data_IF_680122763189
#
_entry.id   IF_680122763189
#
_cell.length_a   1.000
_cell.length_b   1.000
_cell.length_c   1.000
_cell.angle_alpha   90.00
_cell.angle_beta   90.00
_cell.angle_gamma   90.00
#
_symmetry.space_group_name_H-M   'P 1'
#
loop_
_entity.id
_entity.type
_entity.pdbx_description
1 polymer ?
#
# COMPACT_ATOMS: atom_id res chain seq x y z
N UNK A 1 -3.21 -4.11 -28.37
CA UNK A 1 -3.09 -2.56 -28.89
C UNK A 1 -4.26 -2.05 -28.41
N UNK A 2 -5.64 -2.39 -28.57
CA UNK A 2 -6.44 -1.64 -28.17
C UNK A 2 -6.55 -1.26 -26.84
N UNK A 3 -5.84 -2.48 -25.60
CA UNK A 3 -6.20 -2.14 -24.58
C UNK A 3 -5.35 -1.09 -23.86
N UNK A 4 -3.93 -0.99 -24.51
CA UNK A 4 -2.55 -0.28 -24.00
C UNK A 4 -3.15 1.63 -24.77
N UNK A 5 -4.32 1.75 -25.81
CA UNK A 5 -4.53 2.71 -26.16
C UNK A 5 -6.11 3.54 -24.80
N UNK A 6 -6.43 2.41 -24.39
CA UNK A 6 -7.77 2.40 -23.41
C UNK A 6 -7.14 3.16 -22.01
N UNK A 7 -5.39 2.51 -21.62
CA UNK A 7 -5.05 2.50 -20.61
C UNK A 7 -5.25 1.57 -19.60
N UNK A 8 -6.14 0.46 -20.22
CA UNK A 8 -6.70 -1.03 -19.11
C UNK A 8 -5.23 -1.68 -19.16
N UNK A 9 -5.38 -2.63 -17.94
CA UNK A 9 -4.42 -3.71 -17.47
C UNK A 9 -5.94 -4.72 -17.68
N UNK A 10 -5.21 -5.91 -18.60
CA UNK A 10 -5.59 -7.43 -18.26
C UNK A 10 -5.09 -8.10 -18.66
N UNK A 11 -5.18 -9.20 -17.60
CA UNK A 11 -4.94 -11.04 -17.98
C UNK A 11 -5.43 -10.66 -19.81
N UNK A 12 -4.02 -11.52 -20.74
CA UNK A 12 -4.24 -12.21 -22.14
C UNK A 12 -5.09 -13.31 -21.97
N UNK A 13 -5.08 -14.31 -20.76
CA UNK A 13 -5.79 -15.32 -20.62
C UNK A 13 -6.95 -15.33 -19.49
N UNK A 14 -7.95 -16.20 -18.90
CA UNK A 14 -8.33 -15.89 -18.01
C UNK A 14 -7.94 -15.48 -16.84
N UNK A 15 -8.03 -14.52 -15.96
CA UNK A 15 -7.36 -14.24 -14.99
C UNK A 15 -7.39 -14.85 -14.10
N UNK A 16 -8.23 -16.01 -13.51
CA UNK A 16 -8.37 -16.96 -12.63
C UNK A 16 -7.29 -17.94 -12.71
N UNK A 17 -7.02 -18.46 -13.78
CA UNK A 17 -5.96 -19.45 -14.53
C UNK A 17 -4.49 -18.55 -14.15
N UNK A 18 -4.35 -17.40 -14.34
CA UNK A 18 -3.49 -16.99 -14.62
C UNK A 18 -2.90 -16.31 -13.31
N UNK A 19 -4.11 -15.89 -12.28
CA UNK A 19 -2.98 -15.72 -10.74
C UNK A 19 -3.02 -16.81 -10.20
N UNK A 20 -3.85 -17.78 -10.32
CA UNK A 20 -3.95 -19.15 -9.92
C UNK A 20 -2.05 -19.38 -9.93
N UNK A 21 -1.93 -19.85 -11.57
CA UNK A 21 -0.52 -20.88 -11.76
C UNK A 21 0.67 -19.25 -11.09
N UNK A 22 0.56 -18.51 -10.83
CA UNK A 22 1.61 -17.40 -10.88
C UNK A 22 0.99 -16.29 -9.80
N UNK A 23 0.89 -16.26 -8.39
CA UNK A 23 0.37 -15.07 -8.05
C UNK A 23 1.30 -14.08 -7.69
N UNK A 24 2.54 -13.25 -7.92
CA UNK A 24 3.07 -12.29 -8.14
C UNK A 24 2.53 -12.04 -9.32
N UNK A 25 1.61 -12.55 -10.18
CA UNK A 25 1.05 -11.15 -11.33
C UNK A 25 0.02 -10.44 -10.97
N UNK A 26 -0.30 -11.12 -9.75
CA UNK A 26 -1.45 -9.81 -9.20
C UNK A 26 -0.42 -8.82 -8.54
N UNK A 27 0.36 -8.82 -7.99
CA UNK A 27 1.07 -7.65 -7.96
C UNK A 27 1.88 -7.06 -9.07
N UNK A 28 2.13 -7.56 -9.72
CA UNK A 28 2.78 -6.63 -11.12
C UNK A 28 1.38 -6.56 -11.66
N UNK A 29 0.19 -6.77 -11.73
CA UNK A 29 -0.83 -5.86 -12.33
C UNK A 29 -0.65 -4.28 -11.57
N UNK A 30 -0.77 -4.57 -10.51
CA UNK A 30 -0.85 -3.21 -9.29
C UNK A 30 0.31 -2.56 -9.70
N UNK A 31 1.56 -3.21 -9.92
CA UNK A 31 2.82 -2.26 -10.02
C UNK A 31 2.71 -1.21 -11.70
N UNK A 32 1.94 -2.56 -12.73
CA UNK A 32 1.98 -1.46 -13.86
C UNK A 32 1.03 -0.62 -14.28
N UNK A 33 -0.19 -0.58 -13.18
CA UNK A 33 -1.74 0.13 -12.95
C UNK A 33 -0.55 1.40 -12.27
N UNK A 34 -0.25 1.73 -11.44
CA UNK A 34 0.78 2.47 -10.93
C UNK A 34 1.49 3.30 -11.56
N UNK A 35 2.66 2.31 -12.20
CA UNK A 35 3.60 2.74 -13.24
C UNK A 35 3.19 3.86 -14.82
N UNK A 36 1.95 2.99 -15.13
CA UNK A 36 1.53 3.40 -16.88
C UNK A 36 0.02 4.49 -16.47
N UNK A 37 -0.23 4.23 -14.71
CA UNK A 37 -0.96 5.48 -14.35
C UNK A 37 -2.81 4.59 -15.47
N UNK A 38 -2.93 3.62 -15.48
CA UNK A 38 -3.50 2.70 -16.11
C UNK A 38 -4.52 2.06 -15.04
N UNK A 39 -6.16 1.72 -15.64
CA UNK A 39 -6.84 1.01 -14.48
C UNK A 39 -6.61 -0.45 -14.79
N UNK A 40 -6.54 -0.86 -13.76
CA UNK A 40 -7.08 -2.77 -13.92
C UNK A 40 -8.65 -2.60 -13.86
N UNK A 41 -8.90 -3.76 -15.04
CA UNK A 41 -10.56 -4.43 -15.22
C UNK A 41 -11.10 -4.69 -13.92
N UNK A 42 -12.08 -4.40 -13.42
CA UNK A 42 -13.55 -4.62 -12.41
C UNK A 42 -13.25 -6.14 -11.88
N UNK A 43 -13.30 -6.94 -13.43
CA UNK A 43 -12.98 -8.56 -13.27
C UNK A 43 -11.85 -8.97 -13.00
N UNK A 44 -10.84 -8.78 -12.68
CA UNK A 44 -9.27 -8.74 -12.25
C UNK A 44 -9.10 -8.24 -10.79
N UNK A 45 -9.93 -7.41 -10.83
CA UNK A 45 -9.77 -6.83 -9.68
C UNK A 45 -10.63 -8.00 -8.11
N UNK A 46 -11.83 -8.34 -8.65
CA UNK A 46 -12.22 -9.14 -8.06
C UNK A 46 -11.59 -10.33 -7.85
N UNK A 47 -11.24 -11.16 -9.01
CA UNK A 47 -10.37 -12.17 -8.84
C UNK A 47 -9.21 -12.18 -8.37
N UNK A 48 -8.64 -10.97 -8.43
CA UNK A 48 -7.16 -11.05 -7.36
C UNK A 48 -7.71 -11.17 -6.06
N UNK A 49 -8.93 -10.19 -5.52
CA UNK A 49 -9.72 -10.89 -4.09
C UNK A 49 -10.08 -11.82 -3.48
N UNK A 50 -10.72 -12.33 -4.48
CA UNK A 50 -11.22 -13.96 -4.34
C UNK A 50 -9.43 -14.85 -4.27
N UNK A 51 -8.40 -14.62 -4.82
CA UNK A 51 -7.02 -15.59 -4.52
C UNK A 51 -6.40 -14.57 -4.07
N UNK A 52 -6.16 -13.73 -3.41
CA UNK A 52 -5.21 -13.00 -2.53
C UNK A 52 -4.50 -13.89 -1.62
N UNK A 53 -4.99 -14.91 -0.74
CA UNK A 53 -4.29 -15.58 0.08
C UNK A 53 -3.03 -16.63 -0.68
N UNK A 54 -3.54 -16.89 -1.71
CA UNK A 54 -1.70 -17.58 -2.88
C UNK A 54 -0.74 -16.85 -2.86
N UNK A 55 -1.03 -15.49 -2.77
CA UNK A 55 0.08 -14.72 -2.51
C UNK A 55 0.89 -15.01 -0.99
N UNK A 56 1.03 -15.43 -0.44
CA UNK A 56 1.53 -16.36 0.94
C UNK A 56 2.65 -17.50 0.21
N UNK A 57 2.26 -18.13 -0.85
CA UNK A 57 3.41 -19.15 -1.23
C UNK A 57 4.68 -18.42 -2.32
N UNK A 58 4.38 -16.82 -2.08
CA UNK A 58 5.77 -16.33 -2.74
C UNK A 58 6.59 -15.81 -2.00
N UNK A 59 7.61 -15.84 -2.12
CA UNK A 59 9.18 -15.56 -1.54
C UNK A 59 8.88 -13.92 -1.03
N UNK A 60 9.15 -13.94 0.12
CA UNK A 60 8.86 -12.04 0.93
C UNK A 60 10.50 -11.29 -0.08
N UNK A 61 10.98 -11.75 -0.72
CA UNK A 61 12.14 -11.08 -1.44
C UNK A 61 10.91 -10.62 -3.17
N UNK A 62 10.70 -11.57 -3.42
CA UNK A 62 9.84 -11.18 -4.85
C UNK A 62 8.94 -10.21 -4.41
N UNK A 63 7.96 -10.28 -3.40
CA UNK A 63 7.07 -9.47 -2.79
C UNK A 63 7.47 -8.16 -2.36
N UNK A 64 8.95 -7.77 -2.04
CA UNK A 64 9.57 -6.64 -1.64
C UNK A 64 9.90 -6.19 -3.17
N UNK A 65 10.27 -6.61 -3.80
CA UNK A 65 10.84 -6.13 -5.23
C UNK A 65 9.60 -5.55 -5.86
N UNK A 66 8.45 -6.16 -6.00
CA UNK A 66 7.40 -5.55 -6.64
C UNK A 66 7.03 -4.41 -5.97
N UNK A 67 7.35 -4.47 -4.34
CA UNK A 67 7.01 -3.15 -3.59
C UNK A 67 7.78 -1.90 -3.77
N UNK A 68 9.05 -2.46 -3.94
CA UNK A 68 9.76 -1.52 -4.56
C UNK A 68 10.03 -0.93 -5.73
N UNK A 69 9.55 -1.39 -6.91
CA UNK A 69 9.16 -0.83 -8.09
C UNK A 69 7.34 0.35 -8.04
N UNK A 70 6.96 -0.34 -7.17
CA UNK A 70 5.52 0.36 -7.27
C UNK A 70 6.01 1.55 -6.31
N UNK A 71 6.68 1.71 -5.05
CA UNK A 71 7.56 2.95 -4.69
C UNK A 71 7.97 3.51 -5.48
N UNK A 72 9.11 3.18 -6.77
CA UNK A 72 9.38 4.17 -7.57
C UNK A 72 8.52 4.20 -8.84
N UNK A 73 7.04 4.17 -8.89
CA UNK A 73 6.55 4.65 -9.84
C UNK A 73 6.18 6.18 -9.56
N UNK A 74 5.90 6.92 -11.07
CA UNK A 74 5.73 8.34 -10.93
C UNK A 74 4.46 8.96 -9.71
N UNK A 75 3.61 8.11 -9.38
CA UNK A 75 2.44 8.08 -8.36
C UNK A 75 2.49 7.16 -7.60
N UNK A 76 3.33 6.80 -6.67
CA UNK A 76 2.88 5.35 -5.69
C UNK A 76 1.69 5.04 -5.16
N UNK A 77 0.65 6.04 -4.80
CA UNK A 77 -0.68 6.30 -4.10
C UNK A 77 -1.35 5.03 -5.13
N UNK A 78 -1.51 5.16 -6.34
CA UNK A 78 -2.46 4.14 -7.11
C UNK A 78 -1.97 2.85 -6.68
N UNK A 79 -0.66 2.71 -6.34
CA UNK A 79 -0.21 0.94 -5.95
C UNK A 79 -0.94 0.74 -4.62
N UNK A 80 -0.57 1.76 -3.97
CA UNK A 80 -0.86 1.48 -2.81
C UNK A 80 -2.71 1.24 -2.48
N UNK A 81 -3.42 1.74 -2.94
CA UNK A 81 -5.00 1.80 -2.77
C UNK A 81 -5.03 0.92 -3.48
N UNK A 82 -4.55 0.67 -4.95
CA UNK A 82 -4.84 -1.04 -5.13
C UNK A 82 -4.68 -2.13 -4.17
N UNK A 83 -3.49 -2.43 -3.93
CA UNK A 83 -3.20 -3.37 -2.59
C UNK A 83 -3.99 -3.72 -1.70
N UNK A 84 -4.29 -2.07 -1.54
CA UNK A 84 -5.62 -2.23 -0.41
C UNK A 84 -7.11 -2.68 -0.83
N UNK A 85 -7.62 -2.00 -1.89
CA UNK A 85 -8.73 -2.47 -2.61
C UNK A 85 -8.49 -4.23 -2.85
N UNK A 86 -7.46 -4.60 -3.69
CA UNK A 86 -7.61 -5.90 -3.49
C UNK A 86 -7.74 -6.86 -2.41
N UNK A 87 -7.32 -6.37 -1.26
CA UNK A 87 -6.59 -6.94 0.11
C UNK A 87 -5.43 -7.56 -0.04
N UNK A 88 -4.87 -6.92 -0.57
CA UNK A 88 -3.32 -7.58 -0.53
C UNK A 88 -2.41 -6.99 0.22
N UNK A 89 -2.62 -5.71 0.62
CA UNK A 89 -2.21 -4.93 1.41
C UNK A 89 -2.35 -5.79 2.77
N UNK A 90 -3.28 -6.45 3.61
CA UNK A 90 -3.42 -6.79 4.62
C UNK A 90 -2.64 -8.10 4.81
N UNK A 91 -2.11 -8.52 3.53
CA UNK A 91 -1.39 -9.45 3.94
C UNK A 91 0.05 -9.33 3.85
N UNK A 92 0.21 -8.21 2.92
CA UNK A 92 1.65 -8.31 2.73
C UNK A 92 2.28 -6.89 3.89
N UNK A 93 1.73 -5.53 4.04
CA UNK A 93 1.81 -5.10 4.80
C UNK A 93 0.74 -4.34 6.00
N UNK A 94 0.46 -5.27 6.84
CA UNK A 94 -0.89 -5.18 7.65
C UNK A 94 -0.66 -4.45 8.70
N UNK A 95 0.14 -3.76 9.09
CA UNK A 95 0.77 -2.61 9.84
C UNK A 95 0.14 -0.82 8.95
N UNK A 96 0.11 -0.63 7.77
CA UNK A 96 -0.24 0.27 7.05
C UNK A 96 -1.91 0.39 6.90
N UNK A 97 -2.69 -0.54 6.60
CA UNK A 97 -3.90 -0.71 6.96
C UNK A 97 -4.46 -0.45 8.28
N UNK A 98 -3.72 -0.56 9.10
CA UNK A 98 -3.98 0.18 10.41
C UNK A 98 -4.28 1.81 10.67
N UNK A 99 -3.67 2.45 9.72
CA UNK A 99 -3.92 3.59 9.77
C UNK A 99 -5.03 4.17 8.88
N UNK A 100 -5.73 3.83 8.22
CA UNK A 100 -6.72 3.59 7.51
C UNK A 100 -8.27 3.67 8.84
N UNK A 101 -9.23 4.32 8.19
CA UNK A 101 -10.39 5.53 9.04
C UNK A 101 -10.04 6.72 9.94
N UNK A 102 -11.35 6.63 9.64
CA UNK A 102 -11.48 7.80 10.99
C UNK A 102 -12.99 7.46 12.38
N UNK A 103 -12.05 7.87 13.36
CA UNK A 103 -12.73 7.57 14.35
C UNK A 103 -13.68 9.35 15.27
N UNK A 104 -14.78 9.29 15.43
CA UNK A 104 -14.97 10.33 15.75
C UNK A 104 -15.55 10.33 17.06
N UNK A 105 -15.18 11.39 18.13
CA UNK A 105 -15.85 11.37 19.18
C UNK A 105 -16.48 13.08 19.67
N UNK A 106 -17.73 12.67 20.50
CA UNK A 106 -18.61 14.25 20.58
C UNK A 106 -18.47 15.57 19.29
N UNK A 107 -18.60 15.05 17.80
CA UNK A 107 -18.48 15.58 17.12
C UNK A 107 -16.50 16.15 16.89
N UNK A 108 -15.68 15.34 16.93
CA UNK A 108 -14.65 15.77 16.78
C UNK A 108 -13.82 14.53 16.21
N UNK A 109 -13.67 14.29 14.82
CA UNK A 109 -12.74 13.63 13.80
C UNK A 109 -11.31 13.33 13.76
N UNK A 110 -10.62 13.15 13.31
CA UNK A 110 -9.05 13.23 12.66
C UNK A 110 -9.02 12.69 11.50
N UNK A 111 -7.99 13.08 10.51
CA UNK A 111 -7.84 12.80 9.50
C UNK A 111 -7.39 11.17 9.38
N UNK A 112 -8.03 10.75 8.16
CA UNK A 112 -7.73 9.34 7.57
C UNK A 112 -6.27 9.35 7.71
N UNK A 113 -5.46 8.88 8.04
CA UNK A 113 -3.92 8.60 8.19
C UNK A 113 -3.27 7.55 7.18
N UNK A 114 -4.27 6.62 6.37
CA UNK A 114 -3.57 6.22 5.27
C UNK A 114 -3.55 7.10 4.51
N UNK A 115 -4.57 7.55 4.09
CA UNK A 115 -4.51 8.77 2.70
C UNK A 115 -3.38 9.76 2.83
N UNK A 116 -3.51 10.10 4.28
CA UNK A 116 -2.62 11.40 4.53
C UNK A 116 -1.31 10.87 4.36
N UNK A 117 -0.75 9.80 4.57
CA UNK A 117 0.58 9.22 4.25
C UNK A 117 0.76 8.80 3.15
N UNK A 118 -0.37 8.36 2.20
CA UNK A 118 0.07 8.59 0.29
C UNK A 118 0.05 9.45 -0.15
N UNK A 119 -0.55 10.76 0.63
CA UNK A 119 -0.63 11.91 -0.51
C UNK A 119 1.31 12.81 0.52
N UNK A 120 1.30 12.27 1.07
CA UNK A 120 3.35 12.62 1.51
C UNK A 120 4.07 12.11 0.69
N UNK A 121 3.56 10.61 0.79
CA UNK A 121 4.32 9.95 -0.65
C UNK A 121 4.21 10.68 -1.55
N UNK A 122 3.48 10.52 -2.32
CA UNK A 122 3.43 11.46 -3.87
C UNK A 122 4.20 12.61 -3.81
N UNK A 123 3.86 13.34 -2.21
CA UNK A 123 4.63 14.81 -3.00
C UNK A 123 5.84 14.60 -2.26
N UNK A 124 6.74 13.87 -2.01
CA UNK A 124 8.06 13.46 -1.88
C UNK A 124 8.23 12.89 -3.18
N UNK A 125 7.77 12.14 -3.96
CA UNK A 125 8.21 11.26 -5.28
C UNK A 125 8.17 12.25 -6.02
N UNK A 126 7.86 13.90 -6.09
CA UNK A 126 7.93 14.51 -6.81
C UNK A 126 9.58 15.35 -6.82
N UNK A 127 9.98 14.95 -5.51
CA UNK A 127 11.37 16.04 -5.60
C UNK A 127 12.71 14.90 -5.35
N UNK A 128 12.75 13.44 -5.25
CA UNK A 128 13.31 12.52 -5.17
C UNK A 128 13.14 10.91 -5.64
N UNK A 129 14.26 10.69 -6.41
CA UNK A 129 13.87 8.97 -6.99
C UNK A 129 14.74 8.15 -5.34
N UNK A 130 15.18 8.90 -4.71
CA UNK A 130 15.63 7.57 -3.41
C UNK A 130 14.91 6.95 -2.65
N UNK A 131 14.84 5.80 -2.72
CA UNK A 131 13.86 4.47 -2.52
C UNK A 131 13.51 4.72 -0.91
N UNK A 132 14.89 4.65 -0.25
CA UNK A 132 14.83 4.49 1.15
C UNK A 132 14.16 5.77 1.57
N UNK A 133 13.86 7.39 1.29
CA UNK A 133 13.35 8.26 1.29
C UNK A 133 11.52 7.93 1.30
N UNK A 134 11.50 7.48 -0.04
CA UNK A 134 10.01 6.95 -0.16
C UNK A 134 9.61 5.88 0.89
N UNK A 135 10.54 4.58 1.30
CA UNK A 135 9.92 4.42 2.30
C UNK A 135 9.54 4.78 3.68
N UNK A 136 10.89 5.75 3.78
CA UNK A 136 10.65 6.28 5.17
C UNK A 136 8.79 7.37 5.28
N UNK A 137 8.88 7.79 4.22
CA UNK A 137 7.47 8.86 3.80
C UNK A 137 6.37 8.34 4.27
N UNK A 138 6.55 6.85 3.41
CA UNK A 138 5.40 5.37 4.02
C UNK A 138 5.31 5.22 5.20
N UNK A 139 6.19 5.00 6.16
CA UNK A 139 6.33 4.71 7.37
C UNK A 139 6.22 5.27 8.44
N UNK A 140 6.26 6.33 8.31
CA UNK A 140 6.57 7.47 9.43
C UNK A 140 5.40 7.90 10.15
N UNK A 141 4.18 7.27 9.69
CA UNK A 141 3.11 7.33 10.53
C UNK A 141 2.92 6.31 11.32
N UNK A 142 3.41 4.91 10.21
CA UNK A 142 2.97 3.80 11.19
C UNK A 142 2.85 3.74 12.55
N UNK A 143 3.20 4.63 13.95
CA UNK A 143 2.76 4.18 15.18
C UNK A 143 1.98 5.11 15.74
N UNK A 144 1.56 5.60 14.38
CA UNK A 144 -0.50 6.20 15.23
C UNK A 144 -1.41 5.30 15.67
N UNK A 145 -1.39 4.58 14.94
CA UNK A 145 -2.42 3.59 15.44
C UNK A 145 -2.22 3.30 17.19
N UNK A 146 -0.86 2.83 17.40
CA UNK A 146 -0.91 3.01 18.86
C UNK A 146 -0.45 3.76 20.04
N UNK A 147 -0.55 5.28 19.44
CA UNK A 147 -0.37 5.77 20.05
C UNK A 147 -1.63 6.68 20.29
N UNK A 148 -2.29 6.25 19.53
CA UNK A 148 -4.14 7.32 19.52
C UNK A 148 -4.32 7.58 20.72
N UNK A 149 -4.71 8.58 21.51
CA UNK A 149 -5.68 9.43 22.68
C UNK A 149 -6.68 10.26 22.12
N UNK A 150 -7.67 10.05 22.91
CA UNK A 150 -9.06 11.11 22.53
C UNK A 150 -8.87 11.84 24.01
N UNK A 151 -8.70 13.32 24.15
CA UNK A 151 -9.20 13.88 25.40
C UNK A 151 -9.94 14.97 24.91
N UNK A 152 -10.69 15.17 25.96
CA UNK A 152 -12.26 15.87 25.70
C UNK A 152 -11.39 17.50 25.34
N UNK A 153 -10.64 18.17 26.04
CA UNK A 153 -10.45 19.40 25.86
C UNK A 153 -9.52 19.67 24.36
N UNK A 154 -8.38 18.99 24.21
CA UNK A 154 -7.78 19.00 23.10
C UNK A 154 -7.63 18.30 22.14
N UNK A 155 -8.84 17.45 21.99
CA UNK A 155 -9.75 16.22 20.64
C UNK A 155 -8.25 15.57 20.65
N UNK A 156 -7.97 14.88 19.52
CA UNK A 156 -7.02 13.84 19.45
C UNK A 156 -5.96 13.81 18.96
N UNK A 157 -4.93 13.27 20.05
CA UNK A 157 -3.70 13.56 19.72
C UNK A 157 -2.88 11.63 19.36
N UNK A 158 -1.56 11.77 19.19
CA UNK A 158 -0.68 10.91 18.89
C UNK A 158 0.59 11.05 19.20
N UNK A 159 0.93 11.51 20.30
CA UNK A 159 1.94 11.63 20.75
C UNK A 159 3.01 10.27 20.91
N UNK A 160 4.19 10.40 20.31
CA UNK A 160 5.34 9.59 20.68
C UNK A 160 5.15 8.19 19.68
N UNK A 161 4.38 8.71 18.70
CA UNK A 161 4.23 7.74 17.79
C UNK A 161 5.79 7.61 16.50
N UNK A 162 6.14 8.27 17.24
CA UNK A 162 7.77 8.77 16.03
C UNK A 162 8.68 7.53 16.55
N UNK A 163 9.16 7.51 18.12
CA UNK A 163 9.68 6.34 18.55
C UNK A 163 8.91 5.37 18.37
N UNK A 164 7.46 4.69 18.19
CA UNK A 164 6.59 3.50 17.97
C UNK A 164 6.98 3.16 16.53
N UNK A 165 7.39 4.53 15.66
CA UNK A 165 7.49 4.10 14.25
C UNK A 165 9.13 3.41 13.93
N UNK A 166 9.83 4.22 14.66
CA UNK A 166 11.70 3.81 14.65
C UNK A 166 11.31 3.00 14.88
N UNK A 167 10.74 1.90 16.37
CA UNK A 167 11.29 0.43 16.91
C UNK A 167 10.06 -0.24 15.79
N UNK A 168 9.09 -0.19 14.72
CA UNK A 168 8.49 -0.94 13.74
C UNK A 168 9.91 -1.16 12.41
N UNK A 169 10.13 -0.05 12.35
CA UNK A 169 11.09 0.35 10.86
C UNK A 169 12.49 -0.41 11.56
N UNK A 170 12.96 -0.70 12.66
CA UNK A 170 14.12 -1.70 13.39
C UNK A 170 13.60 -2.69 13.81
N UNK A 171 12.40 -3.32 13.33
CA UNK A 171 12.16 -5.23 13.35
C UNK A 171 11.19 -5.25 12.80
N UNK A 172 11.56 -5.83 11.28
CA UNK A 172 12.06 -7.43 11.63
C UNK A 172 13.56 -7.55 11.07
N UNK A 173 14.90 -7.93 11.47
CA UNK A 173 15.66 -8.80 11.13
C UNK A 173 15.84 -9.62 9.59
N UNK A 174 14.23 -9.86 9.49
CA UNK A 174 14.31 -10.57 7.94
C UNK A 174 14.07 -9.78 6.59
N UNK A 175 13.80 -8.65 6.82
CA UNK A 175 14.14 -7.95 5.45
C UNK A 175 15.67 -7.10 5.85
N UNK A 176 17.03 -7.97 5.54
CA UNK A 176 17.75 -7.71 5.83
C UNK A 176 19.02 -8.78 5.15
N UNK A 177 18.72 -8.31 3.68
CA UNK A 177 19.98 -9.24 2.79
C UNK A 177 19.32 -10.50 1.69
#
# INVERSE_FOLDING_TARGET
VHDLKKGIIKTPKDPKITFYDDPLRMMRAVRFASQLNFEIKNSNIEIIKSEKERINIISKERIHEELNKILLSPKPSIGFILLMKTGLLEIILPELIKLEGIDEIEGKTHKDNFYHTLQVLDNICKNTNNLWLRWVALLHDIGKPKTKRYNKKKGWSFHGHESVSYTHLTLPTTLQV
#
